data_IF_627103722605
#
_entry.id   IF_627103722605
#
_cell.length_a   1.000
_cell.length_b   1.000
_cell.length_c   1.000
_cell.angle_alpha   90.00
_cell.angle_beta   90.00
_cell.angle_gamma   90.00
#
_symmetry.space_group_name_H-M   'P 1'
#
loop_
_entity.id
_entity.type
_entity.pdbx_description
1 polymer ?
#
# COMPACT_ATOMS: atom_id res chain seq x y z
N UNK A 1 -19.31 3.18 15.92
CA UNK A 1 -19.53 2.08 14.88
C UNK A 1 -18.21 1.36 14.87
N UNK A 2 -18.65 -0.26 15.49
CA UNK A 2 -17.97 -0.85 15.52
C UNK A 2 -17.96 -1.81 14.40
N UNK A 3 -16.69 -3.06 14.03
CA UNK A 3 -17.22 -3.97 12.78
C UNK A 3 -17.58 -5.32 13.93
N UNK A 4 -19.21 -5.05 13.52
CA UNK A 4 -20.00 -5.96 14.77
C UNK A 4 -20.31 -7.54 14.06
N UNK A 5 -19.84 -8.05 12.75
CA UNK A 5 -19.51 -8.96 12.39
C UNK A 5 -18.17 -9.53 12.30
N UNK A 6 -17.70 -10.54 12.32
CA UNK A 6 -16.31 -10.88 11.97
C UNK A 6 -16.22 -11.12 10.63
N UNK A 7 -16.44 -10.53 9.55
CA UNK A 7 -16.26 -10.67 8.20
C UNK A 7 -17.60 -11.57 7.22
N UNK A 8 -17.41 -11.92 6.24
CA UNK A 8 -15.93 -11.48 4.85
C UNK A 8 -16.24 -10.21 4.60
N UNK A 9 -14.63 -9.54 4.80
CA UNK A 9 -14.13 -8.04 4.33
C UNK A 9 -13.47 -8.50 3.08
N UNK A 10 -13.63 -7.48 2.41
CA UNK A 10 -12.66 -7.33 1.24
C UNK A 10 -11.75 -6.14 1.28
N UNK A 11 -10.25 -6.01 1.61
CA UNK A 11 -9.56 -5.33 1.48
C UNK A 11 -8.89 -4.99 0.20
N UNK A 12 -9.64 -3.32 -0.70
CA UNK A 12 -8.41 -3.11 -1.63
C UNK A 12 -7.48 -1.86 -1.29
N UNK A 13 -6.07 -1.75 -2.11
CA UNK A 13 -5.40 -1.04 -1.95
C UNK A 13 -5.01 -0.07 -3.28
N UNK A 14 -4.97 0.85 -3.53
CA UNK A 14 -5.05 1.95 -4.56
C UNK A 14 -4.15 3.43 -4.44
N UNK A 15 -3.79 3.49 -5.50
CA UNK A 15 -3.06 4.94 -5.90
C UNK A 15 -4.05 5.90 -6.86
N UNK A 16 -4.77 6.89 -6.42
CA UNK A 16 -5.27 8.06 -7.42
C UNK A 16 -4.79 8.83 -7.79
N UNK A 17 -3.45 8.78 -7.69
CA UNK A 17 -2.28 9.91 -8.34
C UNK A 17 -2.23 9.97 -9.77
N UNK A 18 -1.98 8.53 -10.13
CA UNK A 18 -1.61 8.60 -11.39
C UNK A 18 -1.44 8.80 -12.55
N UNK A 19 -3.25 8.94 -12.88
CA UNK A 19 -3.89 8.93 -13.84
C UNK A 19 -5.04 10.28 -13.13
N UNK A 20 -5.39 11.46 -12.92
CA UNK A 20 -6.20 12.08 -12.22
C UNK A 20 -7.12 12.22 -13.18
N UNK A 21 -8.34 11.41 -13.84
CA UNK A 21 -9.80 11.59 -14.34
C UNK A 21 -10.63 11.81 -13.31
N UNK A 22 -11.92 12.42 -14.05
CA UNK A 22 -13.26 12.06 -13.34
C UNK A 22 -14.33 11.58 -14.08
N UNK A 23 -14.86 10.74 -13.42
CA UNK A 23 -14.47 9.60 -12.44
C UNK A 23 -13.07 9.31 -12.39
N UNK A 24 -13.03 8.74 -11.08
CA UNK A 24 -11.52 8.25 -10.79
C UNK A 24 -10.92 6.82 -11.57
N UNK A 25 -9.75 6.64 -11.50
CA UNK A 25 -9.10 6.14 -13.25
C UNK A 25 -8.13 5.71 -11.97
N UNK A 26 -7.72 4.27 -11.01
CA UNK A 26 -6.53 4.37 -10.41
C UNK A 26 -5.84 2.96 -10.53
N UNK A 27 -4.86 3.24 -10.09
CA UNK A 27 -3.78 1.86 -10.00
C UNK A 27 -4.19 0.74 -8.86
N UNK A 28 -4.65 -0.35 -9.22
CA UNK A 28 -4.86 -1.34 -7.66
C UNK A 28 -2.99 -1.56 -7.46
N UNK A 29 -2.94 -2.14 -6.17
CA UNK A 29 -2.03 -1.88 -5.48
C UNK A 29 -2.19 -3.38 -4.77
N UNK A 30 -3.24 -3.82 -4.51
CA UNK A 30 -3.71 -5.57 -4.19
C UNK A 30 -5.27 -5.04 -3.96
N UNK A 31 -5.73 -6.13 -3.76
CA UNK A 31 -6.76 -6.99 -3.29
C UNK A 31 -7.27 -8.12 -3.06
N UNK A 32 -7.66 -8.30 -1.27
CA UNK A 32 -7.67 -9.65 -0.82
C UNK A 32 -8.75 -9.85 -0.06
N UNK A 33 -9.81 -10.54 -0.74
CA UNK A 33 -11.39 -10.60 -0.26
C UNK A 33 -10.97 -12.10 1.12
N UNK A 34 -12.49 -12.84 1.59
CA UNK A 34 -12.49 -13.09 3.05
C UNK A 34 -11.66 -12.89 3.85
N UNK A 35 -11.56 -11.63 4.51
CA UNK A 35 -10.60 -11.19 5.67
C UNK A 35 -11.85 -11.46 6.46
N UNK A 36 -11.57 -11.89 7.69
CA UNK A 36 -11.94 -11.83 8.75
C UNK A 36 -11.05 -10.72 10.26
N UNK A 37 -11.85 -10.65 11.03
CA UNK A 37 -11.21 -9.97 12.51
C UNK A 37 -11.27 -10.97 13.78
N UNK A 38 -10.79 -12.15 13.06
CA UNK A 38 -11.13 -12.76 14.15
C UNK A 38 -9.29 -13.20 14.28
N UNK A 39 -8.83 -13.15 15.27
CA UNK A 39 -7.31 -13.23 15.47
C UNK A 39 -7.24 -14.82 15.97
N UNK A 40 -6.37 -15.35 15.54
CA UNK A 40 -6.15 -16.97 15.60
C UNK A 40 -7.23 -17.82 14.56
N UNK A 41 -7.47 -17.59 13.52
CA UNK A 41 -8.71 -18.09 12.77
C UNK A 41 -7.21 -18.27 11.74
N UNK A 42 -7.54 -19.40 10.95
CA UNK A 42 -6.74 -20.33 9.79
C UNK A 42 -7.75 -19.14 8.71
N UNK A 43 -7.08 -17.96 8.47
CA UNK A 43 -7.59 -16.99 7.91
C UNK A 43 -8.11 -17.48 6.11
N UNK A 44 -9.51 -17.30 6.11
CA UNK A 44 -9.90 -17.94 4.82
C UNK A 44 -9.31 -16.82 3.37
N UNK A 45 -8.53 -16.10 3.87
CA UNK A 45 -8.05 -14.69 3.35
C UNK A 45 -8.11 -15.01 1.37
N UNK A 46 -8.10 -14.66 0.73
CA UNK A 46 -8.31 -15.08 -0.74
C UNK A 46 -7.48 -13.92 -1.31
N UNK A 47 -6.04 -14.26 -1.88
CA UNK A 47 -5.52 -12.69 -2.26
C UNK A 47 -5.71 -13.21 -4.10
N UNK A 48 -6.15 -12.28 -4.62
CA UNK A 48 -7.24 -12.03 -5.53
C UNK A 48 -5.72 -11.38 -6.33
N UNK A 49 -5.13 -10.23 -5.91
CA UNK A 49 -3.79 -9.15 -6.79
C UNK A 49 -3.37 -9.22 -5.54
N UNK A 50 -2.13 -10.14 -5.54
CA UNK A 50 -0.73 -9.93 -5.09
C UNK A 50 -0.18 -8.45 -4.59
N UNK A 51 0.13 -8.51 -3.54
CA UNK A 51 0.59 -7.20 -3.38
C UNK A 51 1.90 -6.16 -4.36
N UNK A 52 1.83 -4.95 -4.74
CA UNK A 52 2.64 -4.21 -5.27
C UNK A 52 3.05 -3.27 -4.47
N UNK A 53 4.74 -3.24 -4.40
CA UNK A 53 4.93 -1.64 -3.32
C UNK A 53 4.62 -0.25 -4.41
N UNK A 54 4.42 0.09 -3.72
CA UNK A 54 4.15 1.97 -3.96
C UNK A 54 5.97 2.63 -4.39
N UNK A 55 5.42 2.80 -5.82
CA UNK A 55 6.60 2.99 -6.59
C UNK A 55 6.26 4.45 -7.62
N UNK A 56 6.09 5.67 -7.19
CA UNK A 56 5.73 6.81 -7.85
C UNK A 56 6.74 7.47 -8.67
N UNK A 57 6.60 7.45 -9.59
CA UNK A 57 7.64 7.96 -10.32
C UNK A 57 7.89 9.70 -10.38
N UNK A 58 7.18 10.37 -9.89
CA UNK A 58 7.21 11.31 -10.16
C UNK A 58 6.47 12.52 -8.56
N UNK A 59 6.59 12.83 -7.75
CA UNK A 59 5.70 13.96 -6.78
C UNK A 59 5.90 13.19 -5.67
N UNK A 60 4.33 13.52 -5.15
CA UNK A 60 3.86 12.63 -4.01
C UNK A 60 2.25 11.71 -4.01
N UNK A 61 2.31 10.62 -4.22
CA UNK A 61 1.28 10.09 -4.09
C UNK A 61 0.41 9.64 -2.91
N UNK A 62 -0.95 9.70 -2.84
CA UNK A 62 -1.56 8.94 -1.97
C UNK A 62 -2.12 7.49 -2.03
N UNK A 63 -1.38 6.40 -0.83
CA UNK A 63 -1.94 5.23 -1.31
C UNK A 63 -2.84 4.94 -0.42
N UNK A 64 -4.67 4.57 -1.04
CA UNK A 64 -5.65 4.57 0.22
C UNK A 64 -5.81 2.79 0.27
N UNK A 65 -6.39 2.58 1.42
CA UNK A 65 -6.30 0.97 1.92
C UNK A 65 -7.80 1.43 2.05
N UNK A 66 -8.76 0.93 1.54
CA UNK A 66 -10.32 0.65 1.69
C UNK A 66 -10.74 -0.64 2.42
N UNK A 67 -11.52 -0.72 3.59
CA UNK A 67 -12.03 -2.13 3.66
C UNK A 67 -13.25 -2.15 3.29
N UNK A 68 -14.20 -3.33 2.86
CA UNK A 68 -15.59 -2.87 2.29
C UNK A 68 -16.24 -4.09 3.13
N UNK A 69 -17.30 -4.07 3.71
CA UNK A 69 -18.08 -5.43 3.88
C UNK A 69 -18.32 -6.11 2.86
N UNK A 70 -17.87 -7.32 2.65
CA UNK A 70 -18.40 -8.72 1.38
C UNK A 70 -19.06 -9.33 1.47
N UNK A 71 -19.99 -9.43 0.29
CA UNK A 71 -20.88 -10.03 0.51
C UNK A 71 -20.84 -11.56 0.46
N UNK A 72 -21.82 -12.26 0.81
CA UNK A 72 -21.36 -13.80 1.05
C UNK A 72 -21.46 -14.31 -0.73
N UNK A 73 -21.95 -14.10 -1.77
CA UNK A 73 -21.55 -14.00 -3.19
C UNK A 73 -20.85 -12.79 -4.18
N UNK A 74 -19.76 -12.15 -3.36
CA UNK A 74 -18.70 -11.76 -3.83
C UNK A 74 -18.23 -11.86 -4.88
N UNK A 75 -17.83 -11.53 -6.23
CA UNK A 75 -17.06 -12.34 -7.81
C UNK A 75 -16.44 -11.00 -8.09
N UNK A 76 -15.24 -11.25 -8.88
CA UNK A 76 -15.32 -10.13 -9.24
C UNK A 76 -15.54 -10.30 -11.31
N UNK A 77 -16.15 -9.50 -11.26
CA UNK A 77 -17.07 -9.09 -12.96
C UNK A 77 -15.71 -9.21 -13.78
N UNK A 78 -16.61 -10.07 -14.72
CA UNK A 78 -15.22 -10.71 -15.85
C UNK A 78 -14.03 -9.33 -16.64
N UNK A 79 -15.00 -8.50 -16.86
CA UNK A 79 -14.32 -7.03 -16.98
C UNK A 79 -13.28 -7.01 -16.36
N UNK A 80 -13.23 -7.50 -15.17
CA UNK A 80 -12.27 -6.36 -14.31
C UNK A 80 -11.02 -7.32 -13.57
N UNK A 81 -10.99 -8.72 -13.84
CA UNK A 81 -10.72 -9.80 -14.20
C UNK A 81 -8.82 -9.59 -14.30
N UNK A 82 -8.52 -8.86 -15.68
CA UNK A 82 -7.22 -8.58 -15.68
C UNK A 82 -6.70 -7.79 -14.67
N UNK A 83 -7.51 -6.54 -14.14
CA UNK A 83 -6.72 -5.53 -12.80
C UNK A 83 -6.36 -6.71 -11.95
N UNK A 84 -6.79 -7.80 -11.75
CA UNK A 84 -6.37 -8.90 -10.57
C UNK A 84 -5.32 -10.13 -10.83
N UNK A 85 -5.12 -9.84 -12.44
CA UNK A 85 -3.96 -11.89 -12.08
C UNK A 85 -2.87 -10.70 -11.86
N UNK A 86 -2.07 -11.35 -11.05
CA UNK A 86 -0.67 -11.63 -11.07
C UNK A 86 0.15 -11.92 -11.98
N UNK A 87 0.81 -11.49 -12.64
CA UNK A 87 1.48 -12.26 -14.17
C UNK A 87 2.96 -11.32 -14.84
N UNK A 88 3.23 -12.10 -15.97
CA UNK A 88 4.26 -10.57 -16.25
C UNK A 88 4.00 -9.82 -16.80
N UNK A 89 2.38 -9.53 -17.01
CA UNK A 89 1.76 -7.70 -17.14
C UNK A 89 2.01 -7.21 -16.22
N UNK A 90 2.43 -7.70 -15.01
CA UNK A 90 2.29 -6.59 -13.76
C UNK A 90 3.72 -5.53 -13.86
N UNK A 91 2.99 -4.23 -13.36
CA UNK A 91 2.30 -3.64 -12.62
C UNK A 91 0.99 -3.55 -13.93
N UNK A 92 1.62 -3.34 -15.23
CA UNK A 92 0.46 -2.72 -16.37
C UNK A 92 -0.69 -2.84 -16.59
N UNK A 93 -0.99 -4.34 -16.20
CA UNK A 93 -2.31 -4.94 -15.88
C UNK A 93 -3.23 -3.93 -14.85
N UNK A 94 -2.61 -3.41 -13.71
CA UNK A 94 -3.13 -3.14 -12.67
C UNK A 94 -3.78 -1.56 -13.32
N UNK A 95 -3.16 -1.00 -14.01
CA UNK A 95 -3.48 0.96 -14.09
C UNK A 95 -4.38 0.87 -15.09
N UNK A 96 -5.49 2.36 -14.38
CA UNK A 96 -6.68 2.71 -15.02
C UNK A 96 -7.72 2.22 -14.14
N UNK A 97 -8.22 1.02 -13.19
CA UNK A 97 -9.55 0.99 -12.98
C UNK A 97 -10.38 1.66 -12.64
N UNK A 98 -11.69 1.52 -13.27
CA UNK A 98 -12.26 2.51 -13.33
C UNK A 98 -13.14 2.28 -12.02
N UNK A 99 -13.04 2.80 -10.74
CA UNK A 99 -13.01 2.63 -9.63
C UNK A 99 -14.70 2.57 -9.14
N UNK A 100 -15.05 3.60 -9.36
CA UNK A 100 -16.69 3.83 -9.42
C UNK A 100 -17.64 2.85 -9.90
N UNK A 101 -17.05 2.09 -11.00
CA UNK A 101 -17.38 1.01 -11.65
C UNK A 101 -17.82 0.03 -11.42
N UNK A 102 -15.72 -0.37 -11.11
CA UNK A 102 -15.92 -1.36 -9.56
C UNK A 102 -16.46 -1.42 -8.55
N UNK A 103 -17.09 -0.54 -7.96
CA UNK A 103 -17.72 -1.04 -6.50
C UNK A 103 -19.08 -1.00 -6.93
N UNK A 104 -19.79 0.02 -8.22
CA UNK A 104 -21.07 -0.16 -8.33
C UNK A 104 -21.27 -1.76 -8.83
N UNK A 105 -20.63 -2.38 -9.56
CA UNK A 105 -20.73 -3.73 -10.21
C UNK A 105 -20.66 -5.35 -9.61
N UNK A 106 -19.90 -4.48 -8.12
CA UNK A 106 -19.64 -5.91 -7.57
C UNK A 106 -20.41 -5.61 -6.11
N UNK A 107 -21.12 -4.53 -6.00
CA UNK A 107 -21.99 -4.69 -5.24
C UNK A 107 -21.31 -4.17 -3.30
N UNK A 108 -19.97 -3.46 -3.59
CA UNK A 108 -19.26 -3.14 -2.24
C UNK A 108 -19.79 -2.32 -1.56
N UNK A 109 -20.63 -1.56 -2.05
CA UNK A 109 -21.26 -0.16 -1.49
C UNK A 109 -19.92 0.74 -0.68
N UNK A 110 -20.06 1.53 0.14
CA UNK A 110 -19.05 2.04 0.66
C UNK A 110 -18.36 1.47 1.68
N UNK A 111 -17.27 2.11 2.00
CA UNK A 111 -16.35 1.58 2.68
C UNK A 111 -16.64 1.59 4.74
N UNK A 112 -16.43 0.16 5.20
CA UNK A 112 -16.36 0.06 6.28
C UNK A 112 -15.52 1.07 7.47
N UNK A 113 -13.84 0.90 6.28
CA UNK A 113 -13.15 1.91 7.25
C UNK A 113 -11.85 2.04 6.07
N UNK A 114 -11.09 2.95 6.37
CA UNK A 114 -10.32 3.34 5.78
C UNK A 114 -8.86 3.95 6.00
N UNK A 115 -7.99 2.99 5.53
CA UNK A 115 -6.42 4.51 6.05
C UNK A 115 -5.79 4.76 5.04
N UNK A 116 -4.87 5.69 5.06
CA UNK A 116 -3.90 6.17 3.52
C UNK A 116 -2.84 6.30 4.49
N UNK A 117 -1.44 6.31 3.21
CA UNK A 117 -0.05 6.93 3.58
C UNK A 117 0.19 7.63 2.38
N UNK A 118 1.29 8.19 2.26
CA UNK A 118 1.78 9.14 1.28
C UNK A 118 3.26 8.78 1.05
N UNK A 119 3.59 8.42 -0.17
CA UNK A 119 5.01 8.54 -1.11
C UNK A 119 5.32 9.16 -1.85
N UNK A 120 6.59 9.76 -1.64
CA UNK A 120 7.06 11.02 -2.86
C UNK A 120 8.14 9.52 -3.52
N UNK A 121 8.40 10.48 -4.40
CA UNK A 121 9.24 9.53 -6.02
C UNK A 121 10.62 10.04 -5.28
N UNK A 122 11.46 8.86 -5.25
CA UNK A 122 12.94 9.30 -4.67
C UNK A 122 13.28 10.56 -5.67
N UNK A 123 13.97 11.70 -5.16
CA UNK A 123 14.61 12.95 -5.76
C UNK A 123 15.87 12.24 -6.10
N UNK A 124 15.97 12.12 -7.49
CA UNK A 124 16.96 11.81 -8.27
C UNK A 124 18.80 13.02 -8.22
N UNK A 125 18.67 13.44 -6.82
CA UNK A 125 19.78 14.19 -6.54
C UNK A 125 20.95 13.79 -6.57
N UNK A 126 21.49 14.10 -8.51
CA UNK A 126 22.69 13.88 -8.18
C UNK A 126 23.31 15.04 -7.64
N UNK A 127 23.90 14.58 -6.33
CA UNK A 127 24.98 15.02 -5.59
C UNK A 127 25.98 15.53 -6.46
N UNK A 128 26.14 16.82 -7.23
CA UNK A 128 27.15 17.18 -7.79
C UNK A 128 27.75 17.94 -7.10
N UNK A 129 28.58 17.20 -6.16
CA UNK A 129 30.01 17.46 -5.42
C UNK A 129 30.66 18.71 -6.32
N UNK A 130 29.96 19.58 -6.36
CA UNK A 130 31.10 21.14 -7.07
C UNK A 130 31.68 21.25 -5.36
N UNK A 131 33.18 20.52 -5.59
CA UNK A 131 34.02 21.17 -4.64
C UNK A 131 34.15 23.08 -4.49
N UNK A 132 34.06 23.27 -3.75
CA UNK A 132 34.03 24.76 -3.50
C UNK A 132 34.15 25.10 -2.32
N UNK A 133 35.61 24.97 -1.83
CA UNK A 133 36.19 25.73 -0.80
C UNK A 133 36.13 26.77 -0.48
N UNK A 134 35.45 27.51 0.99
CA UNK A 134 35.03 28.66 1.15
C UNK A 134 34.12 28.32 2.90
N UNK A 135 34.90 28.98 3.91
CA UNK A 135 34.58 28.66 5.24
C UNK A 135 33.65 29.51 5.81
N UNK A 136 32.74 29.20 6.76
CA UNK A 136 32.50 29.85 7.50
C UNK A 136 31.31 29.14 8.69
N UNK A 137 31.39 29.54 9.79
CA UNK A 137 31.40 28.83 11.22
C UNK A 137 29.79 28.53 11.89
N UNK A 138 30.12 27.55 12.82
CA UNK A 138 29.06 27.24 13.62
C UNK A 138 27.57 27.47 13.13
N UNK A 139 27.12 26.53 14.44
CA UNK A 139 26.19 26.05 15.60
C UNK A 139 25.27 24.99 15.31
N UNK A 140 25.90 23.75 16.36
CA UNK A 140 24.87 23.55 17.08
C UNK A 140 24.83 22.18 17.14
N UNK A 141 25.80 21.38 17.75
CA UNK A 141 25.64 20.11 18.90
C UNK A 141 25.22 18.81 18.23
N UNK A 142 25.82 17.66 17.75
CA UNK A 142 26.65 16.25 18.56
C UNK A 142 25.38 16.58 19.28
N UNK A 143 25.06 14.74 18.88
CA UNK A 143 25.59 13.68 19.27
C UNK A 143 25.58 13.42 20.17
N UNK A 144 24.91 11.73 20.52
CA UNK A 144 25.57 10.56 21.24
C UNK A 144 24.24 9.22 21.57
N UNK A 145 24.81 7.80 21.61
CA UNK A 145 25.51 7.21 21.05
C UNK A 145 25.03 5.52 20.99
N UNK A 146 24.81 4.65 20.13
CA UNK A 146 26.30 3.36 19.95
C UNK A 146 25.56 2.51 20.45
N UNK A 147 26.09 0.90 20.64
CA UNK A 147 26.50 0.01 19.46
C UNK A 147 25.37 -1.03 18.81
N UNK A 148 26.04 -1.68 17.71
CA UNK A 148 27.14 -2.93 17.63
C UNK A 148 26.19 -3.43 16.24
N UNK A 149 27.26 -3.98 14.99
CA UNK A 149 28.55 -3.85 14.97
C UNK A 149 28.85 -4.74 13.52
N UNK A 150 30.40 -4.69 12.90
CA UNK A 150 30.41 -5.04 11.95
C UNK A 150 30.39 -5.26 11.00
N UNK A 151 30.63 -4.24 9.60
CA UNK A 151 30.33 -4.44 8.18
C UNK A 151 31.06 -5.37 7.37
N UNK A 152 29.84 -5.85 6.43
CA UNK A 152 30.47 -6.69 5.42
C UNK A 152 29.94 -5.91 4.47
N UNK A 153 30.60 -5.88 3.13
CA UNK A 153 30.27 -5.07 1.57
C UNK A 153 29.82 -6.18 1.00
N UNK A 154 28.36 -4.80 0.63
CA UNK A 154 27.59 -5.60 -0.83
C UNK A 154 27.58 -7.19 -1.68
N UNK A 155 26.16 -7.96 -1.85
CA UNK A 155 25.55 -8.39 -2.78
C UNK A 155 24.54 -8.32 -3.10
N UNK A 156 24.03 -8.01 -4.55
CA UNK A 156 23.02 -8.65 -5.54
C UNK A 156 21.65 -9.12 -5.05
N UNK A 157 20.26 -9.37 -4.86
CA UNK A 157 19.68 -10.10 -5.28
C UNK A 157 19.20 -10.52 -4.33
N UNK A 158 17.72 -10.60 -3.42
CA UNK A 158 17.19 -11.57 -3.10
C UNK A 158 15.88 -10.96 -2.59
N UNK A 159 14.55 -11.14 -2.88
CA UNK A 159 13.03 -11.04 -2.55
C UNK A 159 13.11 -11.14 -1.24
N UNK A 160 13.17 -10.23 0.06
CA UNK A 160 12.26 -10.45 1.15
C UNK A 160 11.33 -10.40 1.38
N UNK A 161 9.98 -11.12 1.90
CA UNK A 161 9.11 -11.27 2.31
C UNK A 161 9.13 -10.66 3.21
N UNK A 162 8.25 -9.33 3.58
CA UNK A 162 7.98 -8.51 4.31
C UNK A 162 6.85 -8.70 5.53
N UNK A 163 7.29 -9.68 5.93
CA UNK A 163 6.01 -9.84 7.44
C UNK A 163 5.45 -8.60 7.51
N UNK A 164 4.23 -8.67 7.77
CA UNK A 164 3.17 -7.37 8.12
C UNK A 164 3.03 -7.64 9.65
N UNK A 165 3.67 -6.98 10.58
CA UNK A 165 3.23 -6.99 11.82
C UNK A 165 2.58 -5.66 12.00
N UNK A 166 1.51 -5.83 12.07
CA UNK A 166 0.34 -5.13 12.91
C UNK A 166 0.55 -4.69 14.05
N UNK A 167 1.46 -3.40 14.98
CA UNK A 167 1.20 -3.02 15.98
C UNK A 167 0.52 -2.30 16.67
N UNK A 168 -0.72 -2.94 16.88
CA UNK A 168 -1.97 -2.65 18.00
C UNK A 168 -1.79 -1.60 19.20
N UNK A 169 -1.63 -0.07 18.83
CA UNK A 169 -1.87 0.31 20.27
C UNK A 169 -3.17 0.57 20.87
N UNK A 170 -3.46 -0.31 21.99
CA UNK A 170 -4.24 0.32 22.87
C UNK A 170 -4.22 0.70 23.77
N UNK A 171 -5.40 2.02 23.24
CA UNK A 171 -5.58 3.50 24.66
C UNK A 171 -7.05 2.80 25.64
N UNK A 172 -6.42 2.15 26.75
CA UNK A 172 -7.59 1.81 27.63
C UNK A 172 -8.05 3.29 28.21
N UNK A 173 -9.07 3.66 28.48
CA UNK A 173 -9.27 4.92 29.52
C UNK A 173 -10.39 4.10 30.17
N UNK A 174 -10.55 4.19 31.84
CA UNK A 174 -11.11 3.90 32.82
C UNK A 174 -12.67 4.23 32.86
#
# INVERSE_FOLDING_TARGET
MGLSNSGPYLLLMIDPDWNKTTPPSVIVHTVVANLTTAVNSSSAANVLASYIAPAPRSGTHNYTLFLFDQSTNFSIPNRYESFMLTDDDTPMNRLNLPLVGFLNQTGLGSPVAANYFRVTAASNDTSTSSDRSGPSTSTGAAASETSSGTGHKMAAGSYLAGALALLGAAVASV
#
